data_IF_062019875604
#
_entry.id   IF_062019875604
#
_cell.length_a   1.000
_cell.length_b   1.000
_cell.length_c   1.000
_cell.angle_alpha   90.00
_cell.angle_beta   90.00
_cell.angle_gamma   90.00
#
_symmetry.space_group_name_H-M   'P 1'
#
loop_
_entity.id
_entity.type
_entity.pdbx_description
1 polymer ?
#
# COMPACT_ATOMS: atom_id res chain seq x y z
N UNK A 1 23.56 -18.66 -36.91
CA UNK A 1 23.88 -17.15 -36.70
C UNK A 1 22.98 -16.63 -35.59
N UNK A 2 22.77 -16.51 -34.86
CA UNK A 2 21.67 -15.21 -33.35
C UNK A 2 21.99 -14.08 -33.88
N UNK A 3 20.84 -13.48 -34.70
CA UNK A 3 20.82 -11.89 -34.90
C UNK A 3 20.52 -11.10 -33.64
N UNK A 4 21.47 -10.70 -33.09
CA UNK A 4 21.60 -9.47 -31.98
C UNK A 4 20.92 -7.95 -32.37
N UNK A 5 19.59 -7.81 -31.36
CA UNK A 5 18.63 -6.76 -31.94
C UNK A 5 18.58 -6.07 -30.68
N UNK A 6 19.18 -4.66 -31.54
CA UNK A 6 19.16 -3.49 -30.07
C UNK A 6 17.72 -3.30 -29.73
N UNK A 7 17.51 -3.03 -28.78
CA UNK A 7 16.03 -2.58 -28.27
C UNK A 7 16.24 -1.83 -26.78
N UNK A 8 15.26 -0.47 -27.33
CA UNK A 8 15.76 0.52 -26.10
C UNK A 8 14.23 -0.05 -25.42
N UNK A 9 14.31 0.26 -23.96
CA UNK A 9 13.15 0.02 -22.92
C UNK A 9 13.48 1.27 -22.53
N UNK A 10 12.60 2.10 -22.39
CA UNK A 10 11.90 2.63 -20.88
C UNK A 10 11.97 2.30 -19.62
N UNK A 11 12.84 2.64 -18.96
CA UNK A 11 13.05 2.64 -17.32
C UNK A 11 11.99 2.84 -16.29
N UNK A 12 11.25 3.61 -16.59
CA UNK A 12 9.77 4.42 -15.88
C UNK A 12 8.84 2.95 -16.22
N UNK A 13 8.51 3.08 -17.23
CA UNK A 13 7.08 2.13 -17.78
C UNK A 13 7.34 0.66 -18.64
N UNK A 14 8.51 0.63 -19.00
CA UNK A 14 9.34 -0.13 -19.74
C UNK A 14 8.15 -0.35 -21.44
N UNK A 15 8.14 0.43 -21.91
CA UNK A 15 7.59 0.47 -23.35
C UNK A 15 8.79 0.50 -24.07
N UNK A 16 8.76 -0.15 -25.11
CA UNK A 16 10.53 -1.06 -26.25
C UNK A 16 10.04 -0.01 -26.95
N UNK A 17 11.08 0.29 -27.81
CA UNK A 17 11.51 1.10 -28.81
C UNK A 17 12.20 -0.07 -29.25
N UNK A 18 12.59 0.52 -31.07
CA UNK A 18 13.62 0.67 -31.44
C UNK A 18 14.61 1.36 -31.75
N UNK A 19 14.48 2.41 -31.51
CA UNK A 19 15.13 3.36 -31.59
C UNK A 19 15.47 4.33 -30.07
N UNK A 20 16.59 4.90 -29.76
CA UNK A 20 16.37 5.77 -28.73
C UNK A 20 15.45 6.78 -28.96
N UNK A 21 14.62 7.07 -27.73
CA UNK A 21 13.87 8.26 -28.08
C UNK A 21 13.65 9.20 -26.67
N UNK A 22 14.34 10.66 -26.78
CA UNK A 22 14.15 11.36 -25.52
C UNK A 22 12.95 11.73 -24.60
N UNK A 23 11.66 11.21 -24.91
CA UNK A 23 10.44 11.50 -24.00
C UNK A 23 9.93 10.14 -25.01
N UNK A 24 9.40 9.01 -23.75
CA UNK A 24 8.93 7.51 -23.35
C UNK A 24 7.22 8.20 -24.39
N UNK A 25 6.66 7.58 -25.08
CA UNK A 25 5.65 7.79 -25.53
C UNK A 25 4.40 6.94 -24.78
N UNK A 26 5.16 6.08 -23.64
CA UNK A 26 4.05 5.12 -22.71
C UNK A 26 3.66 6.59 -21.47
N UNK A 27 4.99 6.59 -21.02
CA UNK A 27 5.09 7.70 -19.53
C UNK A 27 5.33 8.98 -19.85
N UNK A 28 5.76 9.61 -20.92
CA UNK A 28 6.27 11.12 -20.96
C UNK A 28 6.94 11.42 -20.18
N UNK A 29 7.67 10.28 -19.61
CA UNK A 29 8.92 11.08 -18.98
C UNK A 29 10.03 11.15 -20.02
N UNK A 30 11.05 11.93 -19.53
CA UNK A 30 12.53 12.11 -20.36
C UNK A 30 13.58 11.75 -19.89
N UNK A 31 14.76 11.49 -21.00
CA UNK A 31 15.58 10.42 -21.00
C UNK A 31 15.89 9.28 -19.83
N UNK A 32 14.61 8.37 -20.06
CA UNK A 32 14.43 7.34 -19.56
C UNK A 32 14.61 6.09 -20.28
N UNK A 33 14.65 6.26 -21.31
CA UNK A 33 15.16 4.87 -22.46
C UNK A 33 16.88 4.58 -22.12
N UNK A 34 16.96 2.87 -21.72
CA UNK A 34 18.17 2.16 -22.12
C UNK A 34 18.06 1.10 -23.12
N UNK A 35 19.57 0.96 -23.56
CA UNK A 35 20.05 0.06 -24.22
C UNK A 35 20.31 -1.37 -23.64
N UNK A 36 19.16 -2.58 -24.04
CA UNK A 36 19.50 -3.20 -24.16
C UNK A 36 20.00 -4.82 -25.33
N UNK A 37 20.84 -5.18 -25.06
CA UNK A 37 20.93 -6.44 -26.31
C UNK A 37 20.51 -7.29 -25.86
N UNK A 38 19.10 -7.64 -27.46
CA UNK A 38 18.10 -9.26 -27.37
C UNK A 38 18.84 -10.17 -28.15
N UNK A 39 19.07 -11.05 -27.84
CA UNK A 39 19.23 -12.20 -28.58
C UNK A 39 17.80 -12.64 -29.16
N UNK A 40 17.27 -12.58 -30.40
CA UNK A 40 16.56 -13.30 -31.03
C UNK A 40 16.76 -14.78 -31.10
N UNK A 41 16.22 -15.91 -29.64
CA UNK A 41 16.48 -17.45 -29.91
C UNK A 41 15.03 -17.45 -30.60
N UNK A 42 15.12 -18.45 -31.96
CA UNK A 42 13.96 -18.91 -32.23
C UNK A 42 12.78 -19.60 -31.51
N UNK A 43 11.80 -19.17 -31.05
CA UNK A 43 10.79 -19.88 -29.99
C UNK A 43 10.23 -21.10 -30.43
N UNK A 44 11.21 -22.34 -30.20
CA UNK A 44 10.50 -23.52 -30.29
C UNK A 44 8.98 -23.63 -29.99
N UNK A 45 8.36 -23.72 -30.40
CA UNK A 45 6.51 -24.00 -30.58
C UNK A 45 7.06 -25.35 -30.04
N UNK A 46 6.56 -25.59 -28.46
CA UNK A 46 6.62 -26.89 -28.09
C UNK A 46 5.01 -27.07 -28.31
N UNK A 47 4.72 -28.39 -28.75
CA UNK A 47 3.35 -28.88 -28.06
C UNK A 47 1.96 -28.35 -28.37
N UNK A 48 1.26 -28.90 -29.59
CA UNK A 48 -0.01 -29.11 -30.01
C UNK A 48 -0.73 -28.36 -29.37
N UNK A 49 -1.66 -27.50 -29.49
CA UNK A 49 -2.49 -26.40 -29.14
C UNK A 49 -3.17 -27.51 -29.25
N UNK A 50 -4.16 -27.50 -28.04
CA UNK A 50 -5.20 -28.44 -27.92
C UNK A 50 -6.35 -26.69 -28.50
N UNK A 51 -7.11 -27.41 -29.07
CA UNK A 51 -8.17 -26.39 -30.16
C UNK A 51 -8.68 -25.53 -28.36
N UNK A 52 -8.94 -24.32 -28.39
CA UNK A 52 -9.67 -23.59 -27.12
C UNK A 52 -10.93 -23.65 -28.18
N UNK A 53 -11.83 -24.39 -27.36
CA UNK A 53 -13.41 -23.55 -27.68
C UNK A 53 -14.08 -23.12 -26.88
N UNK A 54 -14.47 -21.73 -27.59
CA UNK A 54 -15.09 -20.66 -26.52
C UNK A 54 -16.03 -21.49 -25.83
N UNK A 55 -16.32 -20.80 -24.67
CA UNK A 55 -17.53 -21.85 -23.68
C UNK A 55 -17.82 -20.08 -23.37
N UNK A 56 -20.00 -20.82 -22.87
CA UNK A 56 -20.80 -19.93 -22.91
C UNK A 56 -20.12 -19.16 -20.97
N UNK A 57 -20.68 -17.97 -20.76
CA UNK A 57 -20.53 -17.74 -19.59
C UNK A 57 -21.34 -18.38 -18.50
N UNK A 58 -22.53 -18.78 -19.48
CA UNK A 58 -23.77 -19.67 -18.41
C UNK A 58 -23.34 -20.91 -18.09
N UNK A 59 -21.96 -21.66 -18.84
CA UNK A 59 -21.92 -22.92 -18.52
C UNK A 59 -20.56 -22.52 -17.51
N UNK A 60 -19.83 -21.65 -17.02
CA UNK A 60 -18.70 -21.60 -16.51
C UNK A 60 -19.34 -21.49 -15.21
N UNK A 61 -19.28 -22.85 -14.79
CA UNK A 61 -18.83 -23.03 -13.14
C UNK A 61 -18.53 -22.29 -12.66
N UNK A 62 -19.11 -20.89 -11.81
CA UNK A 62 -18.10 -20.59 -10.79
C UNK A 62 -17.88 -21.79 -9.55
N UNK A 63 -16.51 -22.17 -9.85
CA UNK A 63 -16.34 -22.74 -8.71
C UNK A 63 -16.02 -21.27 -7.33
N UNK A 64 -16.98 -21.67 -6.27
CA UNK A 64 -17.03 -20.83 -5.53
C UNK A 64 -15.36 -20.28 -5.22
N UNK A 65 -14.91 -19.27 -5.12
CA UNK A 65 -13.79 -18.44 -5.52
C UNK A 65 -13.24 -19.16 -3.73
N UNK A 66 -12.55 -20.46 -3.76
CA UNK A 66 -12.02 -21.03 -2.43
C UNK A 66 -10.89 -20.35 -1.81
N UNK A 67 -11.31 -19.37 -1.26
CA UNK A 67 -10.37 -18.68 -0.80
C UNK A 67 -9.94 -19.33 0.60
N UNK A 68 -8.18 -19.33 0.80
CA UNK A 68 -8.17 -19.69 2.07
C UNK A 68 -6.84 -18.48 2.97
N UNK A 69 -7.40 -19.00 4.21
CA UNK A 69 -6.63 -18.42 5.44
C UNK A 69 -4.94 -18.36 4.75
N UNK A 70 -4.53 -16.78 5.12
CA UNK A 70 -3.08 -16.62 5.52
C UNK A 70 -2.56 -17.07 7.09
N UNK A 71 -3.08 -17.35 7.89
CA UNK A 71 -3.05 -17.44 9.50
C UNK A 71 -2.83 -15.94 9.58
N UNK A 72 -2.74 -15.32 9.22
CA UNK A 72 -2.76 -13.67 9.83
C UNK A 72 -3.98 -12.58 8.68
N UNK A 73 -5.07 -11.78 9.78
CA UNK A 73 -5.96 -11.60 9.69
C UNK A 73 -5.64 -9.51 8.91
N UNK A 74 -5.01 -9.46 9.11
CA UNK A 74 -4.56 -8.07 8.72
C UNK A 74 -4.10 -8.52 6.84
N UNK A 75 -3.17 -9.37 6.73
CA UNK A 75 -2.60 -9.76 5.56
C UNK A 75 -3.76 -9.99 4.96
N UNK A 76 -4.61 -11.10 5.03
CA UNK A 76 -6.43 -11.11 4.88
C UNK A 76 -6.99 -10.39 4.31
N UNK A 77 -7.45 -9.15 4.95
CA UNK A 77 -7.71 -8.38 4.75
C UNK A 77 -7.37 -7.75 3.46
N UNK A 78 -6.20 -7.11 3.37
CA UNK A 78 -6.01 -6.33 1.85
C UNK A 78 -5.80 -8.33 0.78
N UNK A 79 -5.71 -8.72 1.18
CA UNK A 79 -5.99 -9.62 -0.35
C UNK A 79 -7.20 -9.94 -0.35
N UNK A 80 -8.28 -8.99 0.37
CA UNK A 80 -9.59 -9.11 0.07
C UNK A 80 -10.16 -10.62 0.32
N UNK A 81 -10.05 -11.52 1.70
CA UNK A 81 -10.10 -11.93 2.50
C UNK A 81 -9.57 -13.84 2.76
N UNK A 82 -8.63 -13.26 2.07
CA UNK A 82 -7.55 -14.82 1.91
C UNK A 82 -7.40 -14.70 0.83
N UNK A 83 -6.17 -15.95 0.45
CA UNK A 83 -5.34 -16.34 -0.83
C UNK A 83 -6.32 -17.16 -1.51
N UNK A 84 -6.37 -16.47 -3.09
CA UNK A 84 -7.53 -17.00 -4.20
C UNK A 84 -6.22 -18.08 -5.05
N UNK A 85 -6.55 -19.09 -5.26
CA UNK A 85 -5.60 -19.91 -5.98
C UNK A 85 -5.49 -20.03 -7.19
N UNK A 86 -4.34 -20.06 -8.06
CA UNK A 86 -4.12 -19.66 -9.50
C UNK A 86 -4.02 -18.31 -9.50
N UNK A 87 -3.88 -17.40 -7.79
CA UNK A 87 -3.24 -15.84 -8.19
C UNK A 87 -1.64 -15.52 -8.25
N UNK A 88 -1.69 -14.44 -8.98
CA UNK A 88 -0.10 -13.87 -9.03
C UNK A 88 0.20 -12.67 -7.88
N UNK A 89 0.43 -12.37 -6.80
CA UNK A 89 0.59 -11.12 -5.77
C UNK A 89 1.98 -10.55 -5.92
N UNK A 90 2.14 -9.84 -6.32
CA UNK A 90 2.85 -8.88 -5.82
C UNK A 90 3.23 -8.11 -4.36
N UNK A 91 4.27 -8.40 -4.23
CA UNK A 91 4.48 -7.41 -2.66
C UNK A 91 5.94 -6.33 -2.93
N UNK A 92 5.52 -5.23 -2.57
CA UNK A 92 6.67 -4.26 -3.28
C UNK A 92 7.10 -3.55 -2.15
N UNK A 93 8.23 -2.85 -1.59
CA UNK A 93 8.06 -1.57 -0.63
C UNK A 93 9.46 -1.82 -0.57
N UNK A 94 9.89 -0.82 -0.05
CA UNK A 94 11.52 -0.57 0.61
C UNK A 94 12.14 -2.06 1.48
N UNK A 95 13.84 -1.73 1.01
CA UNK A 95 14.41 -3.02 1.39
C UNK A 95 14.64 -3.12 3.21
N UNK A 96 14.10 -4.07 3.56
CA UNK A 96 14.00 -4.40 5.41
C UNK A 96 13.15 -3.68 5.73
N UNK A 97 11.51 -3.47 4.70
CA UNK A 97 10.46 -2.58 5.46
C UNK A 97 9.65 -3.97 6.23
N UNK A 98 9.96 -5.11 5.99
CA UNK A 98 9.39 -6.36 6.55
C UNK A 98 8.59 -7.66 5.34
N UNK A 99 8.84 -7.50 4.33
CA UNK A 99 8.67 -8.25 2.75
C UNK A 99 8.98 -9.86 3.05
N UNK A 100 9.96 -9.80 3.41
CA UNK A 100 10.39 -11.37 3.34
C UNK A 100 9.89 -11.59 4.50
N UNK A 101 9.60 -11.14 5.75
CA UNK A 101 9.35 -11.72 7.29
C UNK A 101 7.68 -11.90 7.60
N UNK A 102 6.89 -11.21 6.56
CA UNK A 102 5.58 -11.56 6.42
C UNK A 102 5.41 -12.75 6.11
N UNK A 103 5.78 -12.69 4.60
CA UNK A 103 5.62 -14.09 4.00
C UNK A 103 6.21 -15.22 4.41
N UNK A 104 7.70 -15.30 5.33
CA UNK A 104 7.52 -16.59 5.88
C UNK A 104 6.80 -16.90 6.89
N UNK A 105 6.47 -15.68 7.88
CA UNK A 105 5.35 -15.96 8.52
C UNK A 105 4.05 -16.44 8.07
N UNK A 106 3.57 -15.87 6.97
CA UNK A 106 2.59 -16.61 6.22
C UNK A 106 2.67 -18.20 6.20
N UNK A 107 4.07 -18.37 5.49
CA UNK A 107 4.39 -19.58 4.74
C UNK A 107 4.69 -20.58 6.30
N UNK A 108 4.64 -20.35 7.20
CA UNK A 108 4.39 -20.76 8.74
C UNK A 108 3.30 -21.34 9.01
N UNK A 109 2.34 -20.30 8.70
CA UNK A 109 1.00 -20.08 9.52
C UNK A 109 0.58 -21.39 8.00
N UNK A 110 0.39 -21.47 7.13
CA UNK A 110 -0.37 -22.20 5.82
C UNK A 110 0.90 -23.75 5.86
N UNK A 111 2.02 -23.60 5.86
CA UNK A 111 2.56 -24.95 6.65
C UNK A 111 2.07 -25.85 8.00
N UNK A 112 1.33 -25.09 9.03
CA UNK A 112 0.78 -25.68 10.15
C UNK A 112 -0.61 -26.17 9.69
N UNK A 113 -1.09 -25.65 9.18
CA UNK A 113 -2.79 -25.85 8.40
C UNK A 113 -2.63 -26.67 7.02
N UNK A 114 -1.13 -27.82 7.33
CA UNK A 114 -1.14 -28.80 6.71
C UNK A 114 -0.89 -28.54 4.63
N UNK A 115 -0.62 -27.16 4.66
CA UNK A 115 -0.46 -26.69 2.82
C UNK A 115 0.88 -27.25 3.18
N UNK A 116 1.41 -27.55 1.53
CA UNK A 116 2.75 -27.74 0.98
C UNK A 116 3.33 -26.34 -0.15
N UNK A 117 4.37 -26.35 0.88
CA UNK A 117 4.92 -24.63 0.42
C UNK A 117 6.31 -24.57 -0.26
N UNK A 118 6.65 -24.03 -1.45
CA UNK A 118 7.98 -23.89 -2.15
C UNK A 118 8.05 -22.02 -1.36
N UNK A 119 9.50 -21.75 -1.31
CA UNK A 119 10.25 -20.69 -1.21
C UNK A 119 11.22 -20.75 -1.51
N UNK A 120 11.63 -19.88 -2.69
CA UNK A 120 12.51 -19.96 -3.66
C UNK A 120 13.15 -18.60 -2.80
N UNK A 121 14.52 -18.67 -3.09
CA UNK A 121 15.58 -17.49 -2.97
C UNK A 121 17.27 -17.32 -3.56
N UNK A 122 16.99 -16.16 -4.62
CA UNK A 122 18.04 -15.60 -4.91
C UNK A 122 19.21 -15.06 -4.21
N UNK A 123 18.47 -14.75 -3.52
CA UNK A 123 19.85 -13.59 -2.59
C UNK A 123 20.02 -14.67 -1.20
N UNK A 124 19.12 -15.19 -0.44
CA UNK A 124 20.03 -15.77 0.56
C UNK A 124 20.07 -17.18 0.25
N UNK A 125 20.66 -17.65 1.12
CA UNK A 125 21.41 -18.72 1.62
C UNK A 125 20.14 -19.89 2.55
N UNK A 126 20.29 -20.69 2.25
CA UNK A 126 19.80 -21.76 3.31
C UNK A 126 19.88 -21.91 4.92
N UNK A 127 20.72 -21.10 5.05
CA UNK A 127 21.29 -21.08 6.29
C UNK A 127 20.94 -19.31 6.78
N UNK A 128 20.81 -18.76 6.32
CA UNK A 128 20.26 -16.81 6.48
C UNK A 128 18.60 -17.30 6.42
N UNK A 129 18.19 -18.11 5.79
CA UNK A 129 16.61 -17.97 5.97
C UNK A 129 16.22 -18.72 7.12
N UNK A 130 16.78 -19.87 7.21
CA UNK A 130 16.80 -20.72 8.74
C UNK A 130 16.92 -19.83 9.76
N UNK A 131 17.95 -18.99 10.15
CA UNK A 131 18.44 -18.06 10.83
C UNK A 131 17.26 -17.00 11.03
N UNK A 132 16.63 -17.09 9.91
CA UNK A 132 15.45 -15.95 10.38
C UNK A 132 14.32 -16.25 10.76
N UNK A 133 14.15 -17.76 10.41
CA UNK A 133 12.91 -18.33 10.45
C UNK A 133 12.26 -18.89 11.87
N UNK A 134 13.83 -19.28 12.51
CA UNK A 134 14.50 -19.61 14.11
C UNK A 134 13.22 -18.48 14.87
N UNK A 135 13.68 -17.15 14.82
CA UNK A 135 13.15 -15.80 15.24
C UNK A 135 11.68 -15.91 15.39
N UNK A 136 10.75 -15.85 14.30
CA UNK A 136 9.17 -16.27 13.73
C UNK A 136 8.86 -17.09 14.21
N UNK A 137 9.14 -18.48 15.02
CA UNK A 137 8.72 -19.60 15.74
C UNK A 137 9.19 -20.91 14.51
N UNK A 138 8.46 -22.04 15.08
CA UNK A 138 8.67 -23.23 14.61
C UNK A 138 8.06 -23.72 13.31
N UNK A 139 8.58 -24.05 11.78
CA UNK A 139 7.56 -24.49 11.14
C UNK A 139 7.43 -26.05 10.58
N UNK A 140 6.83 -26.30 9.87
CA UNK A 140 6.55 -27.83 9.86
C UNK A 140 7.56 -28.32 8.18
N UNK A 141 7.52 -29.35 8.01
CA UNK A 141 8.18 -29.78 7.32
C UNK A 141 7.97 -30.01 5.85
N UNK A 142 6.61 -29.68 5.51
CA UNK A 142 6.15 -29.28 4.64
C UNK A 142 6.00 -27.76 3.88
N UNK A 143 6.89 -27.07 4.85
CA UNK A 143 7.64 -25.99 4.28
C UNK A 143 9.34 -26.05 3.46
N UNK A 144 9.44 -26.09 1.96
CA UNK A 144 10.54 -26.67 1.45
C UNK A 144 11.11 -25.41 0.99
N UNK A 145 12.60 -25.16 1.04
CA UNK A 145 13.31 -24.06 0.96
C UNK A 145 14.55 -25.02 -0.28
N UNK A 146 13.98 -23.42 -1.45
CA UNK A 146 14.74 -23.79 -3.09
C UNK A 146 15.94 -22.56 -3.29
N UNK A 147 17.38 -22.48 -3.09
CA UNK A 147 17.97 -21.26 -3.23
C UNK A 147 18.97 -21.63 -4.65
N UNK A 148 18.00 -21.37 -5.56
CA UNK A 148 18.22 -21.35 -6.89
C UNK A 148 18.35 -19.38 -7.55
N UNK A 149 18.43 -19.74 -8.97
CA UNK A 149 18.54 -18.15 -9.93
C UNK A 149 17.51 -18.46 -10.85
N UNK A 150 17.68 -19.88 -11.78
CA UNK A 150 17.42 -20.55 -12.70
C UNK A 150 15.71 -20.54 -12.53
N UNK A 151 14.97 -20.45 -13.50
CA UNK A 151 13.22 -20.87 -13.31
C UNK A 151 12.68 -21.94 -13.77
N UNK A 152 13.77 -22.30 -14.55
CA UNK A 152 13.30 -23.71 -15.06
C UNK A 152 14.09 -24.84 -13.98
N UNK A 153 14.81 -24.57 -12.78
CA UNK A 153 14.86 -25.36 -12.16
C UNK A 153 13.96 -25.39 -11.30
N UNK A 154 12.71 -24.25 -11.19
CA UNK A 154 11.73 -23.94 -9.80
C UNK A 154 10.50 -24.49 -10.84
N UNK A 155 10.33 -24.80 -11.82
CA UNK A 155 9.23 -24.81 -12.75
C UNK A 155 9.15 -26.66 -13.02
N UNK A 156 10.44 -27.51 -13.00
CA UNK A 156 10.71 -28.69 -12.74
C UNK A 156 10.14 -29.03 -11.11
N UNK A 157 10.82 -28.64 -10.61
CA UNK A 157 10.30 -29.32 -9.27
C UNK A 157 8.78 -28.89 -8.65
N UNK A 158 8.22 -27.46 -9.51
CA UNK A 158 6.81 -27.36 -9.46
C UNK A 158 5.80 -28.44 -9.91
N UNK A 159 6.44 -28.80 -10.80
CA UNK A 159 5.40 -29.93 -11.44
C UNK A 159 5.77 -31.08 -11.15
N UNK A 160 6.86 -31.86 -10.25
CA UNK A 160 7.25 -32.37 -9.27
C UNK A 160 6.40 -32.62 -8.52
N UNK A 161 6.13 -31.88 -7.94
CA UNK A 161 5.75 -31.65 -6.34
C UNK A 161 4.41 -30.65 -5.86
N UNK A 162 4.02 -30.31 -6.99
CA UNK A 162 2.65 -29.41 -6.73
C UNK A 162 2.43 -28.38 -5.70
N UNK A 163 3.20 -27.92 -5.11
CA UNK A 163 2.72 -26.74 -4.00
C UNK A 163 1.88 -26.08 -4.21
N UNK A 164 0.64 -25.81 -2.74
CA UNK A 164 0.22 -24.85 -3.13
C UNK A 164 0.37 -23.46 -2.83
N UNK A 165 1.08 -23.13 -2.51
CA UNK A 165 1.69 -21.66 -2.29
C UNK A 165 2.99 -21.82 -2.40
N UNK A 166 3.60 -20.77 -3.77
CA UNK A 166 5.24 -20.71 -3.91
C UNK A 166 5.33 -19.12 -3.69
N UNK A 167 6.47 -18.81 -3.03
CA UNK A 167 6.88 -17.55 -2.73
C UNK A 167 7.98 -17.69 -3.48
N UNK A 168 8.39 -15.94 -4.01
CA UNK A 168 9.76 -16.18 -4.70
C UNK A 168 10.27 -14.51 -4.45
N UNK A 169 11.60 -14.96 -3.19
CA UNK A 169 12.23 -13.77 -3.23
C UNK A 169 13.73 -13.64 -3.10
N UNK A 170 13.97 -12.46 -4.18
CA UNK A 170 13.31 -11.89 -5.43
C UNK A 170 12.97 -12.10 -6.86
N UNK A 171 12.43 -11.12 -7.42
CA UNK A 171 11.94 -11.85 -8.40
C UNK A 171 12.91 -11.15 -8.95
N UNK A 172 13.74 -9.76 -8.74
CA UNK A 172 15.04 -9.57 -9.64
C UNK A 172 16.19 -10.16 -9.82
N UNK A 173 16.60 -11.73 -8.86
CA UNK A 173 17.60 -12.65 -8.92
C UNK A 173 17.25 -13.84 -9.90
N UNK A 174 15.77 -13.61 -10.19
CA UNK A 174 15.62 -14.95 -11.27
C UNK A 174 15.48 -14.84 -12.34
N UNK A 175 16.12 -15.33 -12.88
CA UNK A 175 16.72 -15.40 -14.64
C UNK A 175 16.08 -16.79 -15.26
N UNK A 176 15.69 -16.66 -17.10
CA UNK A 176 15.42 -17.40 -17.94
C UNK A 176 16.35 -17.51 -19.10
N UNK A 177 16.84 -18.60 -19.12
CA UNK A 177 18.15 -19.27 -19.69
C UNK A 177 18.45 -18.70 -21.25
N UNK A 178 16.68 -18.68 -21.51
CA UNK A 178 16.77 -17.94 -22.84
C UNK A 178 16.84 -16.42 -23.04
N UNK A 179 17.24 -15.76 -22.22
CA UNK A 179 16.83 -13.95 -22.19
C UNK A 179 18.65 -13.73 -21.96
N UNK A 180 19.46 -13.39 -23.04
CA UNK A 180 20.50 -13.01 -22.70
C UNK A 180 21.10 -11.78 -21.60
N UNK A 181 19.99 -10.90 -21.11
CA UNK A 181 20.04 -9.65 -20.72
C UNK A 181 20.21 -10.22 -19.00
N UNK A 182 20.85 -9.19 -18.56
CA UNK A 182 21.45 -9.18 -17.02
C UNK A 182 20.31 -9.92 -15.96
N UNK A 183 20.35 -10.18 -14.76
CA UNK A 183 19.32 -10.64 -14.24
C UNK A 183 19.09 -9.33 -13.58
N UNK A 184 17.62 -9.24 -13.04
CA UNK A 184 17.14 -7.95 -12.32
C UNK A 184 16.71 -6.87 -13.63
N UNK A 185 17.09 -6.99 -14.98
CA UNK A 185 16.41 -6.04 -16.27
C UNK A 185 15.42 -6.59 -16.46
N UNK A 186 14.98 -5.24 -17.34
CA UNK A 186 13.02 -5.24 -17.54
C UNK A 186 12.61 -6.62 -18.36
N UNK A 187 13.53 -6.76 -19.01
CA UNK A 187 12.94 -7.97 -19.82
C UNK A 187 13.24 -9.41 -19.02
N UNK A 188 14.20 -9.63 -18.72
CA UNK A 188 14.68 -10.89 -17.40
C UNK A 188 12.96 -10.54 -16.35
N UNK A 189 12.52 -9.90 -16.16
CA UNK A 189 11.63 -9.81 -14.83
C UNK A 189 10.38 -9.91 -15.58
N UNK A 190 9.97 -9.14 -16.49
CA UNK A 190 9.13 -9.19 -17.28
C UNK A 190 8.37 -11.01 -17.59
N UNK A 191 9.63 -11.92 -18.29
CA UNK A 191 9.60 -12.75 -19.07
C UNK A 191 9.11 -13.79 -17.38
N UNK A 192 10.01 -13.98 -16.52
CA UNK A 192 9.83 -14.89 -15.53
C UNK A 192 8.47 -14.43 -14.79
N UNK A 193 8.08 -13.10 -14.62
CA UNK A 193 6.56 -12.72 -14.37
C UNK A 193 5.46 -13.11 -14.92
N UNK A 194 6.07 -13.47 -16.82
CA UNK A 194 5.09 -13.96 -17.52
C UNK A 194 4.96 -15.78 -17.32
N UNK A 195 5.96 -16.30 -17.24
CA UNK A 195 5.70 -17.33 -16.62
C UNK A 195 5.06 -17.97 -15.49
N UNK A 196 5.59 -17.26 -14.26
CA UNK A 196 4.47 -17.53 -13.47
C UNK A 196 3.54 -17.30 -13.65
N UNK A 197 2.88 -16.29 -13.75
CA UNK A 197 1.86 -16.08 -14.24
C UNK A 197 0.65 -17.21 -14.87
N UNK A 198 1.38 -17.83 -15.85
CA UNK A 198 1.06 -18.89 -16.91
C UNK A 198 0.63 -20.12 -15.74
N UNK A 199 2.16 -20.24 -15.04
CA UNK A 199 1.95 -21.29 -14.08
C UNK A 199 0.91 -22.02 -12.76
N UNK A 200 1.10 -20.51 -12.12
CA UNK A 200 0.28 -19.77 -11.27
C UNK A 200 -1.53 -20.25 -12.00
N UNK A 201 -1.64 -19.62 -13.41
CA UNK A 201 -3.43 -20.32 -13.86
C UNK A 201 -3.69 -21.77 -14.19
N UNK A 202 -2.06 -22.23 -14.78
CA UNK A 202 -2.14 -24.02 -15.26
C UNK A 202 -2.80 -24.90 -14.13
N UNK A 203 -1.92 -24.42 -13.03
CA UNK A 203 -1.61 -25.52 -12.48
C UNK A 203 -2.41 -25.02 -10.81
N UNK A 204 -3.13 -24.42 -10.81
CA UNK A 204 -3.65 -23.53 -9.64
C UNK A 204 -3.10 -23.29 -8.13
N UNK A 205 -1.98 -22.86 -8.60
CA UNK A 205 -0.94 -22.38 -7.75
C UNK A 205 -1.05 -20.59 -7.13
N UNK A 206 -1.00 -20.39 -6.21
CA UNK A 206 -0.81 -19.30 -5.82
C UNK A 206 0.67 -18.77 -5.63
N UNK A 207 0.91 -18.02 -6.47
CA UNK A 207 2.57 -17.50 -6.46
C UNK A 207 2.66 -15.86 -5.75
N UNK A 208 3.08 -15.59 -4.79
CA UNK A 208 3.80 -14.57 -4.09
C UNK A 208 4.70 -13.96 -4.85
N UNK A 209 5.09 -12.96 -5.31
CA UNK A 209 6.31 -12.53 -5.75
C UNK A 209 6.97 -11.04 -5.07
N UNK A 210 8.11 -11.12 -4.14
CA UNK A 210 8.74 -10.10 -3.76
C UNK A 210 9.65 -9.00 -4.57
N UNK A 211 9.25 -7.89 -4.63
CA UNK A 211 9.96 -6.59 -5.62
C UNK A 211 10.43 -5.86 -4.62
N UNK A 212 11.48 -5.30 -4.89
CA UNK A 212 12.28 -4.45 -4.41
C UNK A 212 12.29 -2.81 -5.40
N UNK A 213 11.94 -1.72 -4.54
CA UNK A 213 11.85 -0.59 -5.07
C UNK A 213 13.37 0.39 -5.21
N UNK A 214 14.14 0.16 -6.12
CA UNK A 214 15.27 1.30 -6.53
C UNK A 214 14.53 2.44 -6.92
N UNK A 215 15.87 3.00 -6.06
CA UNK A 215 15.74 4.60 -6.17
C UNK A 215 16.52 4.97 -7.31
N UNK A 216 17.26 4.20 -7.96
CA UNK A 216 18.28 4.82 -8.98
C UNK A 216 17.84 4.03 -10.53
N UNK A 217 17.06 3.72 -10.71
CA UNK A 217 16.53 3.15 -11.80
C UNK A 217 17.09 2.12 -12.72
N UNK A 218 18.20 1.53 -12.43
CA UNK A 218 19.15 0.44 -13.01
C UNK A 218 18.57 -0.80 -12.89
N UNK A 219 17.43 -1.15 -11.95
CA UNK A 219 16.68 -2.40 -12.03
C UNK A 219 15.24 -2.41 -12.03
N UNK A 220 14.44 -3.27 -12.69
CA UNK A 220 12.89 -3.33 -12.99
C UNK A 220 12.79 -3.26 -11.91
N UNK A 221 11.87 -2.25 -11.28
CA UNK A 221 10.89 -1.81 -9.83
C UNK A 221 9.73 -2.47 -10.49
N UNK A 222 9.14 -2.80 -9.29
CA UNK A 222 7.61 -3.70 -9.30
C UNK A 222 6.65 -3.17 -9.63
N UNK A 223 6.87 -1.56 -10.29
CA UNK A 223 5.62 -0.86 -11.39
C UNK A 223 5.55 -1.43 -12.32
N UNK A 224 6.72 -1.97 -13.12
CA UNK A 224 6.96 -2.47 -13.87
C UNK A 224 6.11 -3.48 -14.09
N UNK A 225 5.63 -4.44 -13.18
CA UNK A 225 4.76 -5.47 -13.27
C UNK A 225 3.27 -5.26 -12.58
N UNK A 226 3.07 -3.93 -12.16
CA UNK A 226 1.30 -4.05 -11.69
C UNK A 226 0.66 -4.57 -12.76
N UNK A 227 0.85 -4.22 -13.86
CA UNK A 227 -0.18 -5.05 -14.77
C UNK A 227 -0.13 -6.18 -15.00
N UNK A 228 0.78 -6.75 -15.35
CA UNK A 228 1.00 -8.08 -14.97
C UNK A 228 0.40 -9.25 -14.50
N UNK A 229 0.59 -8.53 -13.03
CA UNK A 229 -0.15 -9.25 -11.26
C UNK A 229 -1.77 -9.12 -11.59
N UNK A 230 -2.04 -10.11 -10.55
CA UNK A 230 -3.61 -10.45 -10.30
C UNK A 230 -3.79 -9.01 -8.74
N UNK A 231 -2.63 -8.94 -8.04
CA UNK A 231 -3.23 -8.37 -6.73
C UNK A 231 -1.41 -7.60 -6.71
N UNK A 232 -1.13 -6.18 -5.94
CA UNK A 232 -0.53 -5.49 -5.71
C UNK A 232 -0.24 -4.97 -4.09
N UNK A 233 0.23 -5.47 -3.33
CA UNK A 233 0.53 -4.90 -2.42
C UNK A 233 1.96 -4.24 -1.59
N UNK A 234 1.78 -2.94 -1.07
CA UNK A 234 3.15 -2.34 -0.98
C UNK A 234 3.43 -2.02 0.43
N UNK A 235 4.00 -2.06 0.85
CA UNK A 235 4.69 -2.02 2.26
C UNK A 235 5.31 -0.32 2.08
N UNK A 236 4.82 0.70 3.16
CA UNK A 236 4.75 2.09 3.49
C UNK A 236 5.01 1.92 4.64
N UNK A 237 5.45 3.07 5.51
CA UNK A 237 5.94 3.31 6.27
C UNK A 237 7.81 3.68 6.74
N UNK A 238 8.03 4.94 7.64
CA UNK A 238 9.14 4.81 7.72
C UNK A 238 9.73 3.63 8.98
N UNK A 239 11.63 3.33 8.49
CA UNK A 239 12.47 2.88 9.36
C UNK A 239 12.47 2.46 10.78
N UNK A 240 12.08 3.91 11.31
CA UNK A 240 12.12 4.26 12.22
C UNK A 240 10.79 4.32 13.16
N UNK A 241 9.52 4.22 12.56
CA UNK A 241 8.53 4.05 12.99
C UNK A 241 8.48 2.69 13.38
N UNK A 242 7.48 2.81 14.51
CA UNK A 242 7.42 1.04 15.02
C UNK A 242 6.21 -0.02 14.07
N UNK A 243 5.68 0.85 13.50
CA UNK A 243 4.23 0.42 12.95
C UNK A 243 5.04 0.51 11.06
N UNK A 244 4.03 -0.73 10.29
CA UNK A 244 4.40 -1.21 9.30
C UNK A 244 2.77 -1.42 8.37
N UNK A 245 2.19 -0.42 7.53
CA UNK A 245 0.93 -0.56 6.58
C UNK A 245 1.21 -1.23 5.03
N UNK A 246 0.27 -2.12 4.81
CA UNK A 246 0.72 -2.89 3.73
C UNK A 246 -0.73 -2.37 3.27
N UNK A 247 -0.63 -1.69 2.29
CA UNK A 247 -1.63 -1.08 0.82
C UNK A 247 -1.96 -1.78 -0.08
N UNK A 248 -3.17 -2.51 -0.27
CA UNK A 248 -3.66 -2.94 -1.88
C UNK A 248 -3.82 -2.10 -2.81
N UNK A 249 -2.86 -1.61 -3.52
CA UNK A 249 -2.39 -0.86 -4.88
C UNK A 249 -3.55 -1.17 -5.72
N UNK A 250 -3.49 -2.86 -6.05
CA UNK A 250 -4.31 -3.68 -6.82
C UNK A 250 -4.76 -4.77 -6.58
N UNK A 251 -6.05 -5.00 -6.76
CA UNK A 251 -6.73 -6.70 -6.53
C UNK A 251 -7.91 -6.35 -6.83
N UNK A 252 -7.52 -7.63 -8.09
CA UNK A 252 -8.70 -8.54 -9.16
C UNK A 252 -9.88 -9.20 -8.10
N UNK A 253 -9.46 -9.49 -6.44
CA UNK A 253 -9.79 -10.20 -6.30
C UNK A 253 -10.85 -9.49 -4.79
N UNK A 254 -11.02 -8.49 -4.72
CA UNK A 254 -11.09 -7.94 -3.45
C UNK A 254 -11.28 -6.15 -3.94
N UNK A 255 -11.34 -5.14 -2.78
CA UNK A 255 -11.15 -3.80 -2.88
C UNK A 255 -9.80 -3.52 -3.00
N UNK A 256 -9.62 -2.35 -3.26
CA UNK A 256 -8.39 -1.79 -3.68
C UNK A 256 -8.04 -0.57 -2.16
N UNK A 257 -7.06 -0.43 -2.11
CA UNK A 257 -6.80 0.77 -0.84
C UNK A 257 -6.89 0.12 0.44
N UNK A 258 -7.11 -1.39 0.36
CA UNK A 258 -7.70 -1.82 1.75
C UNK A 258 -5.92 -1.74 2.59
N UNK A 259 -6.26 -1.37 3.87
CA UNK A 259 -4.97 -1.33 4.56
C UNK A 259 -4.67 -2.73 5.74
N UNK A 260 -3.49 -3.44 5.85
CA UNK A 260 -2.85 -3.76 6.89
C UNK A 260 -1.86 -3.34 7.82
N UNK A 261 -2.28 -3.11 9.47
CA UNK A 261 -0.93 -2.77 9.92
C UNK A 261 -0.64 -3.37 10.94
N UNK A 262 0.84 -3.43 10.82
CA UNK A 262 1.77 -4.34 11.75
C UNK A 262 2.53 -3.48 12.44
N UNK A 263 2.94 -3.93 13.32
CA UNK A 263 4.37 -3.56 14.39
C UNK A 263 5.36 -4.36 14.23
N UNK A 264 6.72 -3.72 14.00
CA UNK A 264 7.77 -4.31 14.00
C UNK A 264 8.23 -4.98 15.78
N UNK A 265 8.36 -6.08 15.93
CA UNK A 265 9.15 -6.90 16.65
C UNK A 265 10.03 -7.63 16.67
N UNK A 266 10.83 -8.16 17.67
CA UNK A 266 12.16 -9.29 17.42
C UNK A 266 11.95 -10.05 16.83
N UNK A 267 10.77 -10.55 17.09
CA UNK A 267 9.93 -12.13 16.60
C UNK A 267 9.68 -11.65 15.38
N UNK A 268 9.53 -11.07 14.30
CA UNK A 268 8.57 -10.97 13.71
C UNK A 268 7.88 -9.30 13.26
N UNK A 269 6.78 -9.66 12.00
CA UNK A 269 5.41 -8.55 12.37
C UNK A 269 4.42 -9.24 13.48
N UNK A 270 3.96 -8.94 13.92
CA UNK A 270 2.59 -8.57 14.76
C UNK A 270 1.65 -7.76 14.30
N UNK A 271 0.60 -8.00 14.05
CA UNK A 271 -0.95 -7.65 13.86
C UNK A 271 -1.18 -6.79 14.76
N UNK A 272 -2.10 -5.34 13.86
CA UNK A 272 -2.28 -4.29 15.10
C UNK A 272 -3.70 -4.67 14.70
N UNK A 273 -4.34 -5.36 15.83
CA UNK A 273 -5.81 -5.03 15.95
C UNK A 273 -6.56 -4.02 15.74
N UNK A 274 -6.38 -2.82 16.37
CA UNK A 274 -6.86 -1.73 16.67
C UNK A 274 -6.18 -0.37 16.57
N UNK A 275 -5.47 0.00 15.20
CA UNK A 275 -4.67 1.17 14.54
C UNK A 275 -5.12 2.16 15.31
N UNK A 276 -6.12 2.69 15.58
CA UNK A 276 -6.71 4.07 16.34
C UNK A 276 -5.79 4.30 17.65
N UNK A 277 -6.06 2.94 18.58
CA UNK A 277 -5.53 2.98 20.03
C UNK A 277 -4.15 3.21 19.69
N UNK A 278 -3.66 2.58 18.61
CA UNK A 278 -1.98 2.92 18.40
C UNK A 278 -2.19 3.77 18.03
N UNK A 279 -2.57 4.43 16.77
CA UNK A 279 -2.21 5.99 16.25
C UNK A 279 -2.22 7.16 17.46
N UNK A 280 -3.17 6.63 18.57
CA UNK A 280 -3.50 7.68 19.33
C UNK A 280 -2.66 7.63 20.94
N UNK A 281 -2.11 6.68 20.87
CA UNK A 281 -1.18 6.44 21.98
C UNK A 281 0.25 7.72 21.83
N UNK A 282 -0.14 7.93 23.05
CA UNK A 282 0.93 9.13 23.45
C UNK A 282 0.24 10.48 22.99
N UNK A 283 -1.03 10.75 22.73
CA UNK A 283 -1.48 12.14 22.78
C UNK A 283 -1.36 13.25 23.80
N UNK A 284 -0.81 14.08 23.54
CA UNK A 284 -0.69 15.57 24.57
C UNK A 284 -2.16 15.28 24.68
N UNK A 285 -2.74 15.72 25.67
CA UNK A 285 -3.69 15.99 26.58
C UNK A 285 -3.71 17.92 26.45
N UNK A 286 -4.98 18.57 26.50
CA UNK A 286 -5.08 20.01 27.25
C UNK A 286 -3.84 21.07 26.26
N UNK A 287 -3.44 20.39 24.56
CA UNK A 287 -2.50 21.29 24.20
C UNK A 287 -3.47 21.37 23.01
N UNK A 288 -3.19 22.98 22.61
CA UNK A 288 -3.58 23.89 21.52
C UNK A 288 -2.60 23.22 20.03
N UNK A 289 -3.15 22.91 19.14
CA UNK A 289 -3.05 22.61 17.91
C UNK A 289 -3.33 21.28 17.68
N UNK A 290 -3.49 20.37 18.42
CA UNK A 290 -3.89 19.23 18.51
C UNK A 290 -5.15 19.00 18.19
N UNK A 291 -5.91 18.03 17.01
CA UNK A 291 -7.26 17.33 17.04
C UNK A 291 -7.05 15.67 16.94
N UNK A 292 -8.31 15.17 16.51
CA UNK A 292 -8.53 13.73 16.42
C UNK A 292 -9.43 14.08 15.07
N UNK A 293 -8.84 13.18 14.01
CA UNK A 293 -9.91 13.13 12.76
C UNK A 293 -10.01 11.62 13.08
N UNK A 294 -11.00 11.38 11.80
CA UNK A 294 -11.16 10.08 11.39
C UNK A 294 -11.22 10.02 9.87
N UNK A 295 -10.14 9.29 9.74
CA UNK A 295 -9.90 8.92 8.12
C UNK A 295 -10.51 7.93 7.74
N UNK A 296 -10.91 7.45 6.52
CA UNK A 296 -11.20 6.31 5.67
C UNK A 296 -10.12 5.93 4.86
N UNK A 297 -9.57 4.66 5.39
CA UNK A 297 -8.32 4.00 4.57
C UNK A 297 -9.14 2.52 3.99
N UNK A 298 -9.46 2.35 2.62
CA UNK A 298 -10.22 1.25 2.38
C UNK A 298 -11.74 1.38 2.90
N UNK A 299 -12.02 0.37 3.29
CA UNK A 299 -13.10 0.48 4.09
C UNK A 299 -12.85 0.50 5.54
N UNK A 300 -11.91 0.82 5.99
CA UNK A 300 -11.43 0.58 7.80
C UNK A 300 -11.43 1.86 7.79
N UNK A 301 -12.70 2.95 8.66
CA UNK A 301 -11.93 3.82 9.87
C UNK A 301 -10.95 3.74 10.87
N UNK A 302 -10.15 4.70 10.82
CA UNK A 302 -8.46 5.23 11.32
C UNK A 302 -8.96 6.40 12.18
N UNK A 303 -8.71 6.65 13.77
CA UNK A 303 -8.25 7.56 14.20
C UNK A 303 -6.93 7.82 14.38
N UNK A 304 -6.94 9.21 13.93
CA UNK A 304 -5.57 9.91 13.76
C UNK A 304 -5.60 11.67 14.34
N UNK A 305 -4.58 11.31 14.93
CA UNK A 305 -4.25 13.10 15.70
C UNK A 305 -3.51 13.90 14.59
N UNK A 306 -4.16 14.81 14.03
CA UNK A 306 -3.45 15.95 13.45
C UNK A 306 -3.01 17.27 14.58
N UNK A 307 -1.20 17.31 14.13
CA UNK A 307 -0.38 18.39 14.87
C UNK A 307 -0.49 19.57 14.08
N UNK A 308 -0.76 21.12 14.35
CA UNK A 308 -0.76 22.09 13.65
C UNK A 308 0.07 23.13 14.66
N UNK A 309 0.66 24.05 14.34
CA UNK A 309 2.07 24.60 14.95
C UNK A 309 1.88 26.04 14.20
N UNK A 310 1.58 26.83 14.57
CA UNK A 310 1.53 27.97 14.13
C UNK A 310 2.18 29.14 15.14
N UNK A 311 2.92 29.77 14.58
CA UNK A 311 3.89 30.74 14.98
C UNK A 311 4.27 31.94 13.84
N UNK A 312 4.56 33.21 14.29
CA UNK A 312 5.30 34.24 13.79
C UNK A 312 6.02 34.02 13.52
N UNK A 313 6.16 33.98 11.48
CA UNK A 313 7.67 34.17 11.28
C UNK A 313 8.40 35.34 11.61
N UNK A 314 9.85 34.96 11.50
CA UNK A 314 10.93 35.41 11.87
C UNK A 314 11.64 36.14 10.95
N UNK A 315 11.18 35.26 9.46
CA UNK A 315 11.64 35.34 7.99
C UNK A 315 10.40 36.32 7.14
N UNK A 316 11.41 36.90 5.81
CA UNK A 316 10.23 37.47 5.18
C UNK A 316 9.48 36.75 4.08
N UNK A 317 9.82 35.25 4.10
CA UNK A 317 8.94 34.00 3.95
C UNK A 317 8.67 33.61 4.77
N UNK A 318 7.15 32.95 4.85
CA UNK A 318 6.35 31.99 6.25
C UNK A 318 6.75 31.11 5.66
N UNK A 319 7.54 30.23 6.28
CA UNK A 319 7.59 28.75 6.07
C UNK A 319 6.48 27.58 5.97
N UNK A 320 5.98 26.93 5.45
CA UNK A 320 5.12 25.58 5.41
C UNK A 320 5.93 24.56 5.40
N UNK A 321 5.26 23.79 6.44
CA UNK A 321 5.70 22.24 6.39
C UNK A 321 4.68 21.60 6.47
N UNK A 322 4.88 20.32 5.87
CA UNK A 322 3.53 19.21 6.18
C UNK A 322 4.51 17.86 6.23
N UNK A 323 3.53 16.97 7.34
CA UNK A 323 4.30 15.58 7.22
C UNK A 323 2.89 14.63 7.40
N UNK A 324 2.87 13.97 6.03
CA UNK A 324 1.99 13.15 6.48
C UNK A 324 0.82 13.61 5.21
N UNK A 325 0.69 15.06 5.16
CA UNK A 325 -0.25 15.24 4.14
C UNK A 325 -0.01 15.95 2.86
N UNK A 326 -0.48 16.25 1.93
CA UNK A 326 -0.58 17.23 1.06
C UNK A 326 -0.19 18.46 1.30
N UNK A 327 1.20 19.09 0.94
CA UNK A 327 1.69 20.19 0.77
C UNK A 327 0.79 21.64 0.29
N UNK A 328 0.03 21.16 -0.78
CA UNK A 328 -0.82 21.92 -1.80
C UNK A 328 -2.28 22.20 -0.92
N UNK A 329 -2.63 20.89 -0.33
CA UNK A 329 -4.02 20.76 0.31
C UNK A 329 -3.69 21.47 1.67
N UNK A 330 -3.04 21.56 2.31
CA UNK A 330 -2.73 22.68 3.34
C UNK A 330 -2.39 23.90 3.19
N UNK A 331 -1.70 24.10 2.16
CA UNK A 331 -1.55 25.59 1.36
C UNK A 331 -3.16 26.32 1.45
N UNK A 332 -3.97 25.58 0.78
CA UNK A 332 -5.37 25.95 0.29
C UNK A 332 -6.20 26.14 1.39
N UNK A 333 -6.19 25.33 2.13
CA UNK A 333 -7.02 25.46 3.74
C UNK A 333 -6.55 26.80 4.51
N UNK A 334 -5.01 27.24 4.18
CA UNK A 334 -5.00 28.90 5.42
C UNK A 334 -5.00 29.79 4.81
N UNK A 335 -5.36 29.76 2.87
CA UNK A 335 -5.24 30.28 2.45
C UNK A 335 -7.08 30.71 2.42
N UNK A 336 -7.71 29.92 2.52
CA UNK A 336 -9.78 29.59 2.95
C UNK A 336 -9.88 30.65 4.47
N UNK A 337 -8.70 30.10 5.29
CA UNK A 337 -8.95 30.51 6.44
C UNK A 337 -8.62 32.49 6.68
N UNK A 338 -7.75 32.17 6.21
CA UNK A 338 -7.12 33.68 5.78
C UNK A 338 -8.13 34.57 5.04
N UNK A 339 -8.76 34.09 3.88
CA UNK A 339 -9.67 34.98 3.12
C UNK A 339 -11.26 34.79 3.90
N UNK A 340 -11.66 33.53 4.39
CA UNK A 340 -12.71 33.21 4.78
C UNK A 340 -13.15 33.68 5.97
N UNK A 341 -12.40 33.44 6.96
CA UNK A 341 -12.38 33.29 8.23
C UNK A 341 -11.63 34.99 8.84
N UNK A 342 -11.11 35.30 8.32
CA UNK A 342 -10.77 36.84 8.54
C UNK A 342 -8.85 36.53 8.99
N UNK A 343 -8.37 35.41 9.08
CA UNK A 343 -7.11 34.92 9.84
C UNK A 343 -6.30 35.83 9.68
N UNK A 344 -5.22 36.59 9.86
CA UNK A 344 -3.76 36.70 9.24
C UNK A 344 -2.77 35.69 9.41
N UNK A 345 -2.79 35.22 8.69
CA UNK A 345 -1.74 34.09 8.31
C UNK A 345 -0.65 34.00 7.87
N UNK A 346 -0.57 35.23 6.79
CA UNK A 346 0.36 35.86 5.86
C UNK A 346 1.27 35.93 6.48
N UNK A 347 1.58 36.68 7.76
CA UNK A 347 3.17 36.19 8.42
C UNK A 347 3.60 35.55 9.61
N UNK A 348 2.70 34.69 9.32
CA UNK A 348 3.35 33.30 10.11
C UNK A 348 3.46 31.82 9.60
N UNK A 349 4.51 31.30 10.18
CA UNK A 349 4.71 30.10 9.97
C UNK A 349 3.76 28.98 10.39
N UNK A 350 3.79 28.13 9.51
CA UNK A 350 2.77 26.67 9.70
C UNK A 350 3.61 25.43 9.67
N UNK A 351 3.22 24.80 10.66
CA UNK A 351 3.79 22.90 10.69
C UNK A 351 2.74 22.23 10.94
N UNK A 352 2.28 21.28 9.94
CA UNK A 352 1.45 20.30 10.25
C UNK A 352 1.69 19.18 10.10
N UNK A 353 1.62 18.18 11.01
CA UNK A 353 2.50 16.71 10.65
C UNK A 353 1.40 15.85 11.29
N UNK A 354 1.18 14.87 10.69
CA UNK A 354 0.27 13.45 11.45
C UNK A 354 1.22 12.74 12.14
N UNK A 355 0.16 12.50 13.00
CA UNK A 355 1.21 11.51 14.26
C UNK A 355 1.26 10.45 13.97
N UNK A 356 2.15 9.12 14.06
CA UNK A 356 2.40 8.02 13.93
C UNK A 356 2.89 7.92 12.32
N UNK A 357 3.44 8.70 11.78
CA UNK A 357 3.73 8.41 10.00
C UNK A 357 3.00 7.86 9.26
N UNK A 358 1.76 8.31 9.27
CA UNK A 358 0.79 7.71 8.12
C UNK A 358 0.68 9.10 7.07
N UNK A 359 0.67 8.44 5.98
CA UNK A 359 0.16 9.44 4.66
C UNK A 359 -1.39 9.29 4.80
N UNK A 360 -1.74 10.81 4.80
CA UNK A 360 -3.36 10.90 4.80
C UNK A 360 -3.96 11.52 3.69
N UNK A 361 -4.63 11.06 2.82
CA UNK A 361 -5.25 11.47 1.38
C UNK A 361 -6.61 11.61 1.01
N UNK A 362 -7.32 10.92 2.54
CA UNK A 362 -8.72 11.51 3.07
C UNK A 362 -9.26 12.96 2.84
N UNK A 363 -10.09 13.77 2.03
CA UNK A 363 -10.46 15.28 2.11
C UNK A 363 -11.24 15.12 3.09
N UNK A 364 -11.56 14.39 3.83
CA UNK A 364 -12.43 14.28 5.36
C UNK A 364 -11.69 14.54 6.07
N UNK A 365 -10.02 15.03 6.27
CA UNK A 365 -9.29 15.42 7.07
C UNK A 365 -9.32 17.04 6.72
N UNK A 366 -9.37 17.48 5.75
CA UNK A 366 -9.77 19.02 6.14
C UNK A 366 -10.46 19.63 6.72
N UNK A 367 -11.59 19.71 7.66
CA UNK A 367 -11.91 19.83 8.78
C UNK A 367 -10.98 19.77 9.97
N UNK A 368 -10.81 19.42 10.08
CA UNK A 368 -9.64 18.70 11.60
C UNK A 368 -8.36 19.46 11.43
N UNK A 369 -7.79 19.40 10.24
CA UNK A 369 -6.90 20.18 9.68
C UNK A 369 -7.23 21.87 9.71
N UNK A 370 -8.13 22.41 9.18
CA UNK A 370 -8.78 23.89 10.08
C UNK A 370 -9.08 24.04 11.04
N UNK A 371 -9.34 22.92 12.17
CA UNK A 371 -9.37 22.79 13.95
C UNK A 371 -7.87 22.78 14.22
N UNK A 372 -6.98 21.64 13.97
CA UNK A 372 -5.53 21.92 14.48
C UNK A 372 -4.88 23.93 14.24
N UNK A 373 -5.18 24.35 12.84
CA UNK A 373 -4.24 25.31 12.70
C UNK A 373 -5.10 26.51 13.46
N UNK A 374 -6.37 26.30 14.04
CA UNK A 374 -7.31 27.95 14.61
C UNK A 374 -6.62 27.44 15.78
N UNK A 375 -6.76 26.08 16.40
CA UNK A 375 -6.52 26.07 17.67
C UNK A 375 -4.83 26.54 18.33
N UNK A 376 -4.31 26.25 17.49
CA UNK A 376 -2.58 26.75 17.48
C UNK A 376 -2.54 28.24 17.18
N UNK A 377 -3.21 28.31 16.41
CA UNK A 377 -3.25 30.13 15.55
C UNK A 377 -3.84 30.92 17.27
N UNK A 378 -4.79 30.46 17.78
CA UNK A 378 -5.25 30.99 18.86
C UNK A 378 -4.62 31.10 20.56
N UNK A 379 -4.14 29.68 20.17
CA UNK A 379 -3.52 29.19 21.58
C UNK A 379 -4.49 28.38 22.48
N UNK A 380 -5.58 27.84 21.93
CA UNK A 380 -6.69 27.20 22.53
C UNK A 380 -6.83 25.69 22.25
N UNK A 381 -6.61 24.77 23.81
CA UNK A 381 -6.77 23.96 23.32
C UNK A 381 -8.13 23.18 22.97
N UNK A 382 -8.29 21.80 22.14
CA UNK A 382 -9.87 21.52 21.94
C UNK A 382 -9.97 20.45 23.17
N UNK A 383 -11.06 20.20 22.65
CA UNK A 383 -11.84 18.86 23.81
C UNK A 383 -11.29 18.04 23.24
N UNK A 384 -10.53 17.17 24.69
CA UNK A 384 -10.24 15.97 24.56
C UNK A 384 -10.98 14.66 23.89
N UNK A 385 -12.44 14.88 23.99
CA UNK A 385 -13.19 13.63 23.71
C UNK A 385 -13.84 13.69 22.53
N UNK A 386 -13.46 15.24 21.61
CA UNK A 386 -14.10 15.65 20.05
C UNK A 386 -13.03 14.27 18.89
N UNK A 387 -14.03 14.17 18.01
CA UNK A 387 -13.79 13.72 16.71
C UNK A 387 -14.08 14.65 15.89
N UNK A 388 -13.25 15.09 14.55
CA UNK A 388 -13.62 15.91 13.38
C UNK A 388 -13.46 15.50 12.11
N UNK A 389 -14.65 15.32 11.42
CA UNK A 389 -14.21 15.11 9.90
C UNK A 389 -15.26 15.90 9.16
N UNK A 390 -14.48 16.45 7.95
CA UNK A 390 -15.63 16.74 6.54
C UNK A 390 -14.48 17.29 5.72
N UNK A 391 -15.23 17.42 4.26
CA UNK A 391 -14.03 18.19 3.33
C UNK A 391 -14.60 19.97 3.52
N UNK A 392 -13.45 20.79 3.30
CA UNK A 392 -13.76 21.97 3.15
C UNK A 392 -13.08 22.47 1.97
N UNK A 393 -14.43 23.07 1.36
CA UNK A 393 -14.43 23.91 -0.33
C UNK A 393 -13.37 25.39 -0.16
N UNK A 394 -13.53 25.89 -1.29
CA UNK A 394 -12.31 26.97 -1.83
C UNK A 394 -13.46 28.32 -0.58
N UNK A 395 -14.49 27.82 -1.16
CA UNK A 395 -15.69 28.99 -0.64
C UNK A 395 -15.96 29.15 1.00
N UNK A 396 -15.45 28.29 1.94
CA UNK A 396 -15.46 28.38 3.12
C UNK A 396 -16.38 27.02 3.14
N UNK A 397 -16.91 26.71 2.42
CA UNK A 397 -18.02 25.62 2.67
C UNK A 397 -17.46 24.39 3.42
N UNK A 398 -18.15 23.55 4.56
CA UNK A 398 -18.27 22.26 4.66
C UNK A 398 -18.80 21.35 3.81
N UNK A 399 -18.55 20.33 3.66
CA UNK A 399 -18.76 19.52 2.42
C UNK A 399 -19.16 17.71 2.61
N UNK A 400 -20.17 17.25 3.06
CA UNK A 400 -20.11 15.57 3.64
C UNK A 400 -19.05 14.85 2.76
N UNK A 401 -19.04 14.15 3.30
CA UNK A 401 -17.71 13.01 3.40
C UNK A 401 -18.47 11.71 3.59
N UNK A 402 -17.99 10.66 2.70
CA UNK A 402 -18.34 9.33 3.18
C UNK A 402 -18.53 8.50 3.76
N UNK A 403 -19.23 7.29 4.15
CA UNK A 403 -19.45 6.60 5.27
C UNK A 403 -18.96 7.30 6.57
N UNK A 404 -19.90 8.40 7.01
CA UNK A 404 -19.93 9.10 8.07
C UNK A 404 -20.02 8.39 9.14
N UNK A 405 -21.55 7.27 9.07
CA UNK A 405 -21.26 6.33 9.85
C UNK A 405 -20.39 5.81 10.27
N UNK A 406 -19.66 5.03 9.55
CA UNK A 406 -18.30 3.94 10.13
C UNK A 406 -17.58 4.96 10.80
N UNK A 407 -17.42 6.38 10.35
CA UNK A 407 -16.29 7.23 10.99
C UNK A 407 -16.77 7.77 12.35
N UNK A 408 -18.55 7.58 13.04
CA UNK A 408 -18.69 8.16 14.03
C UNK A 408 -18.79 6.65 14.93
N UNK A 409 -18.89 5.12 14.25
CA UNK A 409 -18.78 4.23 15.30
C UNK A 409 -17.66 3.93 15.71
N UNK A 410 -16.67 4.27 14.76
CA UNK A 410 -15.40 4.22 15.22
C UNK A 410 -14.91 4.87 16.08
N UNK A 411 -15.21 6.15 16.54
CA UNK A 411 -15.51 7.26 17.08
C UNK A 411 -15.54 6.85 18.44
N UNK A 412 -16.89 6.60 18.70
CA UNK A 412 -18.13 5.99 19.56
C UNK A 412 -17.02 4.60 20.36
N UNK A 413 -16.61 3.69 19.79
CA UNK A 413 -15.63 2.73 19.91
C UNK A 413 -14.46 2.60 20.63
N UNK A 414 -14.17 4.18 20.60
CA UNK A 414 -12.92 4.39 20.66
C UNK A 414 -13.13 5.70 22.16
N UNK A 415 -14.15 5.49 22.40
CA UNK A 415 -14.71 6.58 24.08
C UNK A 415 -15.08 7.78 23.24
N UNK A 416 -14.86 8.68 22.22
CA UNK A 416 -15.19 10.08 22.06
C UNK A 416 -16.36 9.92 22.07
N UNK A 417 -16.74 11.77 22.56
CA UNK A 417 -17.94 11.49 22.96
C UNK A 417 -19.03 13.03 22.06
N UNK A 418 -17.92 13.47 21.19
CA UNK A 418 -18.46 14.44 20.34
C UNK A 418 -17.99 14.44 19.05
N UNK A 419 -18.38 14.26 18.27
CA UNK A 419 -18.47 14.38 16.66
C UNK A 419 -18.62 15.24 16.05
N UNK A 420 -17.28 16.21 15.68
CA UNK A 420 -17.98 17.88 14.76
C UNK A 420 -18.17 16.95 13.19
N UNK A 421 -18.86 17.49 12.29
CA UNK A 421 -19.11 17.15 11.19
C UNK A 421 -20.11 17.67 9.98
N UNK A 422 -20.30 17.54 8.65
CA UNK A 422 -21.01 18.15 8.01
C UNK A 422 -22.72 17.90 8.39
N UNK A 423 -23.40 19.20 8.19
CA UNK A 423 -24.52 18.85 8.40
C UNK A 423 -25.41 17.97 7.45
N UNK A 424 -25.18 18.16 6.16
CA UNK A 424 -25.69 16.51 5.12
C UNK A 424 -24.78 15.68 5.81
N UNK A 425 -23.95 15.15 6.45
CA UNK A 425 -23.86 13.75 7.06
C UNK A 425 -24.49 13.68 8.45
N UNK A 426 -25.02 14.28 9.18
CA UNK A 426 -25.80 14.29 10.71
C UNK A 426 -26.89 13.81 10.10
N UNK A 427 -27.57 14.88 8.87
CA UNK A 427 -29.23 14.52 8.37
C UNK A 427 -29.42 12.91 7.81
N UNK A 428 -28.33 12.48 7.93
CA UNK A 428 -28.36 10.75 7.27
C UNK A 428 -28.29 9.56 8.45
N UNK A 429 -27.28 10.49 9.52
CA UNK A 429 -27.58 9.40 10.55
C UNK A 429 -29.14 9.40 11.54
N UNK A 430 -29.20 7.77 11.86
CA UNK A 430 -29.87 7.52 12.83
C UNK A 430 -29.67 8.42 14.21
N UNK A 431 -30.53 8.97 14.62
CA UNK A 431 -30.31 9.47 15.97
C UNK A 431 -30.13 8.74 17.25
N UNK A 432 -28.67 8.46 16.95
CA UNK A 432 -28.12 7.87 18.03
C UNK A 432 -28.17 8.75 19.08
N UNK A 433 -28.36 8.37 20.62
CA UNK A 433 -28.35 9.68 21.46
C UNK A 433 -27.29 10.49 21.99
N UNK A 434 -26.32 10.71 21.19
CA UNK A 434 -24.93 10.92 21.55
C UNK A 434 -24.66 12.49 20.52
N UNK A 435 -24.22 13.41 21.70
CA UNK A 435 -24.46 15.15 20.86
C UNK A 435 -23.26 14.93 20.30
N UNK A 436 -23.87 15.20 18.81
CA UNK A 436 -23.46 15.73 17.26
C UNK A 436 -23.68 17.01 17.37
N UNK A 437 -22.34 17.90 16.89
CA UNK A 437 -22.41 19.05 17.06
C UNK A 437 -22.29 19.48 15.19
N UNK A 438 -22.84 19.89 14.36
CA UNK A 438 -22.90 20.51 12.91
C UNK A 438 -22.64 21.76 12.69
N UNK A 439 -21.80 21.61 11.38
CA UNK A 439 -20.95 22.88 10.81
C UNK A 439 -21.67 23.06 9.72
N UNK A 440 -22.04 24.45 8.94
CA UNK A 440 -22.47 24.71 7.67
C UNK A 440 -21.32 25.67 7.09
N UNK A 441 -20.43 26.35 7.85
CA UNK A 441 -19.02 26.95 7.05
C UNK A 441 -18.03 27.20 8.10
N UNK A 442 -16.77 27.47 7.92
CA UNK A 442 -16.00 27.97 8.95
C UNK A 442 -16.37 29.45 9.52
N UNK A 443 -17.27 30.00 9.30
CA UNK A 443 -17.96 31.57 9.82
C UNK A 443 -18.09 30.82 11.45
N UNK A 444 -18.93 29.74 11.66
CA UNK A 444 -19.52 29.01 12.64
C UNK A 444 -18.45 28.76 13.76
N UNK A 445 -16.96 28.56 13.14
CA UNK A 445 -16.19 28.37 13.86
C UNK A 445 -15.33 29.99 14.48
N UNK A 446 -15.19 30.50 14.12
CA UNK A 446 -14.67 31.78 14.14
C UNK A 446 -15.77 32.65 15.25
N UNK A 447 -16.62 32.54 15.35
CA UNK A 447 -17.92 33.13 16.24
C UNK A 447 -17.91 32.19 17.83
N UNK A 448 -17.64 31.74 17.65
CA UNK A 448 -17.38 30.18 19.14
C UNK A 448 -16.02 29.89 19.89
#
# INVERSE_FOLDING_TARGET
>A
MAKEKQIFFCRECGFESAKWMGQCPGCRSWNTFCEEKVTVGARKQSGGRTAVVPTSILEVKTADETRFSTGLEELNRVLGGGIVNGSLVLVGGDPGIGKSTILLQMCRNLSADGHKILYVSGEESLSQIKMRAERIGTFQKDMLLLCVNNLEDVEEYVKKDKPKVIVIDSIQTIVVEDIASAPGSVSQVKEVTARLMQMAKQMDIAIFIVGHVTKEGTVAGPRNLEHMVDTVLYFEGDRNAGFRILRAVKNRFGSTNEIGVFEMLETGLSEVNNPSKVMLAGRPLQTSGSVVVCSLEGTRPILLEIQALVCQTSFNLPRRTTVGLDYNRVNLLLAVLEKRAGMVLSGSDAYVNIAGGMRLDDPAADLGIVFALVSSFRNRPLDESMVVFGEVGLSGEVRGVSAAEQRVREAVKMGFRTCIMPKTNAEHLERSEEHTSELQSLEDLVCR
#
